data_IF_927443518045
#
_entry.id   IF_927443518045
#
_cell.length_a   1.000
_cell.length_b   1.000
_cell.length_c   1.000
_cell.angle_alpha   90.00
_cell.angle_beta   90.00
_cell.angle_gamma   90.00
#
_symmetry.space_group_name_H-M   'P 1'
#
loop_
_entity.id
_entity.type
_entity.pdbx_description
1 polymer ?
#
# COMPACT_ATOMS: atom_id res chain seq x y z
N UNK A 1 21.92 -52.32 -43.32
CA UNK A 1 22.58 -53.63 -43.16
C UNK A 1 23.85 -53.31 -42.86
N UNK A 2 24.60 -53.08 -41.30
CA UNK A 2 26.12 -53.38 -40.90
C UNK A 2 25.57 -53.81 -39.23
N UNK A 3 25.61 -55.03 -39.16
CA UNK A 3 26.19 -56.06 -38.24
C UNK A 3 27.05 -54.80 -36.92
N UNK A 4 26.43 -55.29 -35.83
CA UNK A 4 26.99 -56.64 -34.71
C UNK A 4 27.69 -56.18 -33.74
N UNK A 5 27.68 -56.49 -32.98
CA UNK A 5 27.97 -58.38 -32.47
C UNK A 5 27.40 -57.98 -30.55
N UNK A 6 26.66 -58.77 -29.75
CA UNK A 6 26.67 -58.78 -28.48
C UNK A 6 28.12 -59.74 -28.09
N UNK A 7 28.34 -60.21 -27.18
CA UNK A 7 27.90 -60.21 -25.42
C UNK A 7 29.06 -60.22 -24.65
N UNK A 8 28.58 -60.14 -23.43
CA UNK A 8 29.03 -61.12 -22.36
C UNK A 8 30.78 -61.11 -21.75
N UNK A 9 31.03 -60.71 -20.39
CA UNK A 9 30.28 -61.65 -19.11
C UNK A 9 31.01 -61.14 -17.82
N UNK A 10 30.48 -61.63 -16.63
CA UNK A 10 30.37 -61.36 -15.28
C UNK A 10 32.17 -61.52 -14.93
N UNK A 11 32.13 -60.57 -13.79
CA UNK A 11 33.05 -61.59 -12.59
C UNK A 11 32.76 -60.39 -11.40
N UNK A 12 32.88 -61.24 -10.21
CA UNK A 12 32.53 -60.65 -9.13
C UNK A 12 33.43 -59.57 -8.21
N UNK A 13 33.24 -58.94 -7.69
CA UNK A 13 34.07 -58.64 -5.98
C UNK A 13 34.85 -57.39 -5.64
N UNK A 14 33.98 -56.82 -4.48
CA UNK A 14 34.90 -56.17 -3.58
C UNK A 14 34.98 -54.76 -3.27
N UNK A 15 33.85 -54.28 -2.72
CA UNK A 15 34.64 -53.14 -1.61
C UNK A 15 34.98 -51.77 -1.86
N UNK A 16 34.08 -50.24 -2.19
CA UNK A 16 34.67 -49.24 -1.52
C UNK A 16 33.26 -48.49 -1.45
N UNK A 17 33.36 -47.50 -0.26
CA UNK A 17 32.34 -46.91 0.20
C UNK A 17 31.07 -46.06 -0.25
N UNK A 18 30.10 -45.93 0.32
CA UNK A 18 28.88 -45.23 0.17
C UNK A 18 29.61 -43.40 0.71
N UNK A 19 29.22 -42.72 -0.68
CA UNK A 19 29.17 -41.27 -0.71
C UNK A 19 27.80 -40.43 -0.10
N UNK A 20 27.78 -39.69 0.83
CA UNK A 20 26.87 -39.13 1.48
C UNK A 20 25.33 -38.43 0.32
N UNK A 21 24.30 -39.20 0.46
CA UNK A 21 23.29 -37.90 -0.59
C UNK A 21 23.03 -36.75 0.55
N UNK A 22 22.95 -35.64 -0.97
CA UNK A 22 22.79 -34.58 -0.32
C UNK A 22 20.94 -34.33 0.22
N UNK A 23 20.78 -33.72 1.06
CA UNK A 23 19.83 -32.93 1.51
C UNK A 23 19.16 -32.42 0.72
N UNK A 24 18.30 -33.35 -0.45
CA UNK A 24 17.19 -32.51 -0.82
C UNK A 24 16.29 -32.13 0.41
N UNK A 25 16.67 -30.50 0.80
CA UNK A 25 15.65 -29.83 1.77
C UNK A 25 14.03 -29.72 0.96
N UNK A 26 13.17 -30.45 1.17
CA UNK A 26 11.41 -30.76 0.98
C UNK A 26 11.24 -28.92 0.93
N UNK A 27 10.96 -28.78 0.22
CA UNK A 27 9.84 -27.60 0.01
C UNK A 27 8.62 -27.74 0.57
N UNK A 28 8.07 -27.09 1.67
CA UNK A 28 6.71 -27.83 2.25
C UNK A 28 5.45 -27.55 0.89
N UNK A 29 5.07 -28.87 0.55
CA UNK A 29 4.16 -28.67 -0.14
C UNK A 29 2.81 -28.27 0.07
N UNK A 30 2.11 -26.99 -0.05
CA UNK A 30 1.07 -26.86 0.53
C UNK A 30 0.06 -27.07 -0.18
N UNK A 31 -0.32 -28.91 -0.47
CA UNK A 31 -1.37 -28.84 -1.20
C UNK A 31 -2.77 -28.48 -0.38
N UNK A 32 -3.62 -27.89 -1.53
CA UNK A 32 -4.77 -27.87 -1.36
C UNK A 32 -5.31 -28.79 -2.48
N UNK A 33 -5.94 -29.76 -2.07
CA UNK A 33 -6.66 -30.45 -3.48
C UNK A 33 -7.61 -29.85 -4.18
N UNK A 34 -7.44 -29.06 -5.48
CA UNK A 34 -8.56 -28.33 -6.10
C UNK A 34 -7.70 -27.70 -7.21
N UNK A 35 -8.00 -28.14 -8.67
CA UNK A 35 -7.25 -27.46 -9.39
C UNK A 35 -7.32 -26.06 -9.62
N UNK A 36 -6.11 -25.72 -10.04
CA UNK A 36 -5.81 -24.40 -10.66
C UNK A 36 -6.97 -23.45 -10.91
N UNK A 37 -7.37 -22.44 -10.52
CA UNK A 37 -9.41 -22.39 -10.91
C UNK A 37 -8.12 -20.33 -11.53
N UNK A 38 -8.03 -20.77 -13.49
CA UNK A 38 -7.97 -19.47 -14.42
C UNK A 38 -8.92 -19.01 -14.38
N UNK A 39 -8.62 -17.56 -13.59
CA UNK A 39 -9.23 -16.32 -13.72
C UNK A 39 -9.69 -15.95 -14.96
N UNK A 40 -11.18 -16.24 -15.28
CA UNK A 40 -11.39 -15.62 -16.36
C UNK A 40 -12.20 -14.26 -16.32
N UNK A 41 -11.58 -13.19 -17.42
CA UNK A 41 -12.17 -11.85 -17.49
C UNK A 41 -13.46 -12.14 -17.11
N UNK A 42 -14.50 -12.82 -18.06
CA UNK A 42 -16.14 -12.62 -18.27
C UNK A 42 -15.95 -13.21 -16.45
N UNK A 43 -15.87 -13.83 -15.87
CA UNK A 43 -16.33 -13.79 -14.37
C UNK A 43 -15.69 -12.70 -14.01
N UNK A 44 -15.03 -12.07 -13.53
CA UNK A 44 -14.62 -10.86 -12.97
C UNK A 44 -15.50 -9.68 -13.53
N UNK A 45 -15.86 -9.31 -14.87
CA UNK A 45 -17.02 -8.88 -15.04
C UNK A 45 -18.50 -8.82 -14.98
N UNK A 46 -18.78 -10.24 -14.61
CA UNK A 46 -20.35 -9.84 -13.88
C UNK A 46 -20.09 -10.16 -12.70
N UNK A 47 -19.01 -10.19 -12.06
CA UNK A 47 -19.19 -10.04 -10.49
C UNK A 47 -18.26 -8.19 -9.84
N UNK A 48 -17.98 -7.37 -11.08
CA UNK A 48 -17.85 -6.33 -10.77
C UNK A 48 -19.20 -5.49 -10.42
N UNK A 49 -18.89 -4.31 -9.67
CA UNK A 49 -19.84 -3.27 -9.01
C UNK A 49 -19.35 -2.44 -8.91
N UNK A 50 -19.58 -1.54 -10.13
CA UNK A 50 -19.06 -0.28 -9.61
C UNK A 50 -19.37 0.85 -8.67
N UNK A 51 -18.81 2.10 -7.99
CA UNK A 51 -19.54 2.63 -6.75
C UNK A 51 -18.65 4.08 -7.11
N UNK A 52 -19.72 4.62 -6.39
CA UNK A 52 -19.27 6.32 -6.43
C UNK A 52 -19.99 7.07 -5.31
N UNK A 53 -18.72 6.95 -4.14
CA UNK A 53 -18.92 7.46 -2.82
C UNK A 53 -18.54 8.89 -2.68
N UNK A 54 -19.55 9.94 -2.37
CA UNK A 54 -19.31 11.37 -2.04
C UNK A 54 -18.22 11.50 -0.78
N UNK A 55 -17.47 12.41 -1.10
CA UNK A 55 -17.07 12.83 0.06
C UNK A 55 -17.17 14.21 1.05
N UNK A 56 -16.17 14.00 1.84
CA UNK A 56 -16.47 14.80 3.59
C UNK A 56 -16.06 16.51 2.59
N UNK A 57 -14.28 16.01 2.01
CA UNK A 57 -13.67 17.06 1.76
C UNK A 57 -13.07 16.88 0.51
N UNK A 58 -13.14 17.85 -0.12
CA UNK A 58 -11.80 17.83 -1.71
C UNK A 58 -10.83 16.85 -1.15
N UNK A 59 -10.24 15.84 -1.90
CA UNK A 59 -8.90 15.09 -1.81
C UNK A 59 -8.19 14.93 -3.18
N UNK A 60 -7.27 15.37 -3.17
CA UNK A 60 -6.02 15.36 -4.66
C UNK A 60 -7.15 15.43 -5.88
N UNK A 61 -8.16 16.34 -5.98
CA UNK A 61 -8.61 17.31 -6.37
C UNK A 61 -10.18 17.38 -6.50
N UNK A 62 -10.54 16.03 -6.43
CA UNK A 62 -11.88 15.35 -6.53
C UNK A 62 -12.51 15.46 -5.10
N UNK A 63 -14.08 15.30 -5.53
CA UNK A 63 -15.41 15.11 -4.48
C UNK A 63 -16.17 14.31 -4.19
N UNK A 64 -15.77 13.24 -5.30
CA UNK A 64 -16.67 11.90 -5.25
C UNK A 64 -15.62 11.15 -5.41
N UNK A 65 -15.15 9.81 -5.13
CA UNK A 65 -14.06 8.58 -5.27
C UNK A 65 -15.27 7.72 -5.73
N UNK A 66 -14.48 7.09 -7.21
CA UNK A 66 -15.21 5.45 -7.44
C UNK A 66 -14.40 4.89 -7.50
N UNK A 67 -15.14 3.50 -7.45
CA UNK A 67 -14.44 2.07 -7.36
C UNK A 67 -15.26 1.37 -8.06
N UNK A 68 -14.39 0.02 -8.35
CA UNK A 68 -14.79 -1.37 -8.85
C UNK A 68 -14.33 -2.24 -8.04
N UNK A 69 -15.68 -2.72 -7.29
CA UNK A 69 -15.31 -3.65 -6.38
C UNK A 69 -15.90 -5.09 -7.04
N UNK A 70 -14.64 -6.29 -6.86
CA UNK A 70 -15.15 -7.11 -7.22
C UNK A 70 -15.39 -8.52 -6.36
N UNK A 71 -16.61 -9.13 -6.44
CA UNK A 71 -16.61 -10.37 -5.60
C UNK A 71 -16.53 -11.72 -6.23
N UNK A 72 -15.39 -12.33 -5.35
CA UNK A 72 -14.80 -13.35 -5.83
C UNK A 72 -15.01 -14.38 -4.43
N UNK A 73 -14.86 -15.46 -4.76
CA UNK A 73 -14.83 -17.06 -4.11
C UNK A 73 -14.06 -16.64 -2.52
N UNK A 74 -13.00 -15.52 -2.08
CA UNK A 74 -12.25 -15.23 -1.06
C UNK A 74 -12.87 -14.28 -0.03
N UNK A 75 -13.75 -13.08 -1.22
CA UNK A 75 -14.37 -12.34 -0.58
C UNK A 75 -14.43 -11.23 -1.64
N UNK A 76 -13.95 -10.04 -0.98
CA UNK A 76 -13.97 -8.51 -1.88
C UNK A 76 -12.78 -8.38 -1.93
N UNK A 77 -12.56 -7.68 -3.55
CA UNK A 77 -11.28 -6.91 -3.79
C UNK A 77 -12.42 -5.52 -4.28
N UNK A 78 -10.94 -4.30 -4.82
CA UNK A 78 -11.17 -3.54 -5.32
C UNK A 78 -10.53 -2.69 -6.11
N UNK A 79 -11.07 -2.57 -7.39
CA UNK A 79 -10.09 -1.59 -8.48
C UNK A 79 -10.34 -0.42 -8.53
N UNK A 80 -9.56 0.57 -8.09
CA UNK A 80 -10.16 2.03 -7.83
C UNK A 80 -9.15 2.77 -8.54
N UNK A 81 -7.97 2.49 -9.23
CA UNK A 81 -6.84 3.80 -9.92
C UNK A 81 -7.74 4.75 -10.41
N UNK A 82 -6.76 5.62 -9.53
CA UNK A 82 -7.06 7.36 -10.33
C UNK A 82 -6.98 7.55 -11.66
N UNK A 83 -8.09 8.70 -12.65
CA UNK A 83 -8.33 8.97 -13.92
C UNK A 83 -6.89 8.67 -14.55
N UNK A 84 -5.26 9.63 -13.58
CA UNK A 84 -4.05 10.00 -14.15
C UNK A 84 -3.57 8.29 -14.36
N UNK A 85 -3.74 7.16 -14.13
CA UNK A 85 -3.45 6.02 -13.87
C UNK A 85 -4.04 5.25 -15.57
N UNK A 86 -2.98 5.31 -16.67
CA UNK A 86 -3.06 4.23 -17.33
C UNK A 86 -2.86 2.80 -17.41
N UNK A 87 -3.46 2.25 -18.61
CA UNK A 87 -3.52 0.47 -18.04
C UNK A 87 -2.64 -0.26 -17.60
N UNK A 88 -1.17 0.15 -18.12
CA UNK A 88 -0.34 -0.85 -17.01
C UNK A 88 -0.34 -0.46 -16.05
N UNK A 89 -0.29 0.48 -15.42
CA UNK A 89 0.06 1.06 -14.24
C UNK A 89 -1.18 0.77 -13.35
N UNK A 90 -2.67 0.93 -13.92
CA UNK A 90 -3.70 0.13 -13.59
C UNK A 90 -3.93 -1.42 -13.03
N UNK A 91 -3.05 -1.94 -13.85
CA UNK A 91 -3.22 -3.37 -13.75
C UNK A 91 -2.35 -4.28 -12.48
N UNK A 92 -1.44 -3.65 -11.86
CA UNK A 92 -1.35 -3.51 -10.33
C UNK A 92 -2.05 -3.08 -9.29
N UNK A 93 -3.31 -2.32 -9.51
CA UNK A 93 -4.30 -2.22 -8.90
C UNK A 93 -5.60 -3.37 -9.12
N UNK A 94 -5.68 -3.52 -9.92
CA UNK A 94 -6.43 -4.86 -10.52
C UNK A 94 -6.17 -6.10 -9.82
N UNK A 95 -4.54 -6.41 -10.07
CA UNK A 95 -4.11 -7.56 -9.33
C UNK A 95 -4.21 -7.27 -7.78
N UNK A 96 -4.04 -6.32 -7.05
CA UNK A 96 -4.49 -6.28 -5.84
C UNK A 96 -5.81 -6.44 -5.49
N UNK A 97 -6.81 -6.33 -6.24
CA UNK A 97 -8.25 -6.28 -6.24
C UNK A 97 -8.18 -7.93 -6.15
N UNK A 98 -8.25 -8.72 -7.28
CA UNK A 98 -8.21 -9.94 -7.77
C UNK A 98 -7.28 -11.07 -6.29
N UNK A 99 -6.23 -10.48 -5.99
CA UNK A 99 -5.68 -11.20 -5.06
C UNK A 99 -6.64 -11.62 -3.43
N UNK A 100 -7.43 -9.98 -3.05
CA UNK A 100 -8.63 -10.18 -2.44
C UNK A 100 -9.70 -11.06 -2.53
N UNK A 101 -9.82 -10.33 -3.61
CA UNK A 101 -11.27 -11.53 -3.93
C UNK A 101 -11.33 -12.94 -4.26
N UNK A 102 -10.13 -13.39 -4.88
CA UNK A 102 -10.24 -14.61 -5.32
C UNK A 102 -9.04 -15.65 -4.64
N UNK A 103 -7.94 -15.15 -3.86
CA UNK A 103 -6.97 -16.04 -2.93
C UNK A 103 -7.30 -15.11 -1.34
N UNK A 104 -7.20 -14.08 -1.11
CA UNK A 104 -7.80 -13.67 0.13
C UNK A 104 -6.37 -13.46 0.81
N UNK A 105 -6.53 -13.12 1.80
CA UNK A 105 -5.70 -12.20 2.58
C UNK A 105 -4.46 -13.28 3.02
N UNK A 106 -3.04 -12.79 3.09
CA UNK A 106 -2.19 -13.94 3.81
C UNK A 106 -2.26 -13.92 5.25
N UNK A 107 -1.87 -14.82 6.03
CA UNK A 107 -1.63 -15.19 7.33
C UNK A 107 -1.84 -13.54 8.21
N UNK A 108 -3.08 -13.38 9.06
CA UNK A 108 -2.64 -11.95 10.18
C UNK A 108 -1.81 -12.77 11.43
N UNK A 109 -1.06 -11.95 11.29
CA UNK A 109 0.02 -11.79 12.78
C UNK A 109 -0.71 -11.14 13.88
N UNK A 110 -1.53 -10.30 13.58
CA UNK A 110 -1.97 -9.11 14.77
C UNK A 110 -3.10 -8.60 14.45
N UNK A 111 -4.29 -8.81 15.33
CA UNK A 111 -5.75 -8.04 14.99
C UNK A 111 -5.44 -7.06 15.14
N UNK A 112 -4.56 -5.85 15.57
CA UNK A 112 -5.07 -4.64 15.63
C UNK A 112 -4.16 -3.68 14.74
N UNK A 113 -4.25 -2.69 14.14
CA UNK A 113 -3.01 -1.99 13.09
C UNK A 113 -3.21 -0.32 14.75
N UNK A 114 -2.25 -0.06 14.60
CA UNK A 114 -2.18 1.47 14.72
C UNK A 114 -2.38 2.35 13.53
N UNK A 115 -2.98 3.28 13.09
CA UNK A 115 -3.26 4.18 12.10
C UNK A 115 -2.94 5.90 12.80
N UNK A 116 -2.46 6.30 11.62
CA UNK A 116 -2.11 7.98 11.67
C UNK A 116 -3.93 8.75 11.27
N UNK A 117 -4.19 9.64 12.01
CA UNK A 117 -4.74 10.93 11.56
C UNK A 117 -4.55 11.32 10.52
N UNK A 118 -5.64 11.92 9.62
CA UNK A 118 -5.03 12.10 8.31
C UNK A 118 -5.80 13.83 7.90
N UNK A 119 -4.70 14.72 8.00
CA UNK A 119 -5.09 16.39 7.93
C UNK A 119 -5.11 16.29 6.02
N UNK A 120 -6.16 17.05 5.48
CA UNK A 120 -5.99 17.36 4.26
C UNK A 120 -5.53 18.91 4.17
N UNK A 121 -5.46 19.49 3.02
CA UNK A 121 -4.85 20.77 2.87
C UNK A 121 -6.35 22.15 2.84
N UNK A 122 -6.54 22.20 4.24
CA UNK A 122 -7.25 22.71 4.90
C UNK A 122 -6.78 23.99 5.83
N UNK A 123 -7.76 24.72 5.95
CA UNK A 123 -6.83 26.11 7.01
C UNK A 123 -6.93 26.06 8.23
N UNK A 124 -6.26 26.85 9.16
CA UNK A 124 -5.80 25.89 10.46
C UNK A 124 -6.51 25.92 11.22
N UNK A 125 -7.68 26.84 11.41
CA UNK A 125 -8.98 26.72 12.04
C UNK A 125 -9.61 25.32 11.83
N UNK A 126 -9.69 24.36 10.51
CA UNK A 126 -10.43 23.56 10.53
C UNK A 126 -10.10 22.42 10.93
N UNK A 127 -8.83 21.83 11.22
CA UNK A 127 -7.93 21.24 11.74
C UNK A 127 -8.75 20.82 12.93
N UNK A 128 -8.72 21.32 13.95
CA UNK A 128 -9.28 20.78 15.56
C UNK A 128 -10.78 19.82 14.78
N UNK A 129 -11.69 20.18 13.85
CA UNK A 129 -13.29 19.19 13.58
C UNK A 129 -12.63 18.22 13.13
N UNK A 130 -11.47 18.36 11.85
CA UNK A 130 -10.52 17.24 11.52
C UNK A 130 -10.34 15.93 12.25
N UNK A 131 -9.71 16.67 13.60
CA UNK A 131 -8.63 15.59 14.55
C UNK A 131 -9.79 14.67 15.28
N UNK A 132 -11.20 15.23 15.82
CA UNK A 132 -12.30 14.98 16.10
C UNK A 132 -12.65 13.61 15.72
N UNK A 133 -12.30 13.30 14.58
CA UNK A 133 -12.77 11.83 14.02
C UNK A 133 -11.76 11.01 14.29
N UNK A 134 -10.16 10.78 14.57
CA UNK A 134 -9.48 10.28 14.65
C UNK A 134 -8.75 10.10 16.28
N UNK A 135 -9.36 10.65 17.48
CA UNK A 135 -9.60 10.41 18.49
C UNK A 135 -8.78 8.91 18.96
N UNK A 136 -7.65 9.08 19.89
CA UNK A 136 -6.80 8.21 20.14
C UNK A 136 -5.29 7.61 19.08
N UNK A 137 -5.40 8.66 17.68
CA UNK A 137 -4.49 8.40 17.48
C UNK A 137 -3.51 9.17 17.63
N UNK A 138 -1.86 8.33 18.19
CA UNK A 138 -0.64 9.27 18.65
C UNK A 138 0.21 9.68 17.26
N UNK A 139 -0.27 10.22 16.04
CA UNK A 139 0.39 9.93 14.74
C UNK A 139 -0.40 10.74 13.86
N UNK A 140 -0.07 12.02 13.43
CA UNK A 140 -0.65 12.56 12.42
C UNK A 140 -0.37 12.92 10.80
N UNK A 141 -0.80 13.07 10.21
CA UNK A 141 -0.19 13.11 8.88
C UNK A 141 -0.73 14.16 7.97
N UNK A 142 0.06 15.32 7.33
CA UNK A 142 -0.65 16.73 7.43
C UNK A 142 -0.21 16.72 5.81
N UNK A 143 -1.22 17.33 5.06
CA UNK A 143 -1.20 17.71 3.66
C UNK A 143 -0.15 18.75 3.65
N UNK A 144 0.51 18.88 2.84
CA UNK A 144 1.65 20.17 2.60
C UNK A 144 1.18 20.43 1.06
N UNK A 145 2.39 21.31 0.63
CA UNK A 145 2.33 21.43 -0.86
C UNK A 145 1.35 21.65 -1.79
N UNK A 146 0.00 22.04 -0.88
CA UNK A 146 -1.20 21.89 -1.72
C UNK A 146 -1.19 23.06 -3.08
N UNK A 147 -1.08 22.75 -4.29
CA UNK A 147 -1.30 23.72 -5.29
C UNK A 147 -2.24 25.17 -5.23
N UNK A 148 -1.91 26.44 -4.78
CA UNK A 148 -2.27 27.58 -4.81
C UNK A 148 -2.15 27.72 -3.20
N UNK A 149 -1.83 26.89 -2.40
CA UNK A 149 -1.31 27.31 -0.91
C UNK A 149 0.00 27.53 -0.92
N UNK A 150 0.56 28.38 -0.11
CA UNK A 150 1.53 28.78 0.34
C UNK A 150 2.10 28.50 1.74
N UNK A 151 3.90 27.99 2.19
CA UNK A 151 4.40 27.32 2.79
C UNK A 151 3.83 28.23 4.27
N UNK A 152 3.61 29.21 4.48
CA UNK A 152 3.33 29.60 5.76
C UNK A 152 1.93 29.39 5.80
N UNK A 153 0.84 28.53 5.33
CA UNK A 153 -0.26 28.01 5.12
C UNK A 153 0.60 26.49 5.88
N UNK A 154 1.06 26.27 5.28
CA UNK A 154 1.18 24.85 5.72
C UNK A 154 1.81 24.46 7.17
N UNK A 155 2.96 25.61 7.31
CA UNK A 155 3.31 25.67 8.67
C UNK A 155 2.34 26.35 9.77
N UNK A 156 1.30 27.16 9.42
CA UNK A 156 -0.18 27.27 10.30
C UNK A 156 -0.69 26.20 10.29
N UNK A 157 -1.13 25.25 8.96
CA UNK A 157 -1.64 24.55 9.91
C UNK A 157 -0.96 23.00 10.15
N UNK A 158 0.51 22.82 10.51
CA UNK A 158 1.02 21.57 11.17
C UNK A 158 1.32 22.45 12.59
N UNK A 159 1.49 23.98 12.81
CA UNK A 159 1.21 24.24 13.75
C UNK A 159 0.23 23.83 15.11
N UNK A 160 -1.19 24.15 14.09
CA UNK A 160 -2.52 23.87 14.51
C UNK A 160 -2.57 22.66 15.60
N UNK A 161 -2.25 21.39 14.63
CA UNK A 161 -1.63 19.86 14.65
C UNK A 161 -1.23 20.19 16.12
N UNK A 162 0.20 20.76 16.58
CA UNK A 162 1.12 20.85 17.29
C UNK A 162 0.09 21.06 18.45
N UNK A 163 -0.40 22.47 18.71
CA UNK A 163 -0.75 22.70 19.60
C UNK A 163 -2.23 22.04 19.75
N UNK A 164 -2.66 21.58 19.16
CA UNK A 164 -4.01 20.28 19.55
C UNK A 164 -3.77 19.17 20.43
N UNK A 165 -2.60 18.45 19.55
CA UNK A 165 -1.85 17.30 19.94
C UNK A 165 -0.66 17.56 20.44
N UNK A 166 -0.05 17.59 21.49
CA UNK A 166 1.64 18.51 21.44
C UNK A 166 2.60 17.03 21.34
N UNK A 167 1.73 15.79 21.63
CA UNK A 167 2.63 14.61 22.26
C UNK A 167 2.33 13.79 20.73
N UNK A 168 1.59 14.13 19.67
CA UNK A 168 1.82 13.45 18.67
C UNK A 168 2.82 13.45 17.51
N UNK A 169 3.10 12.55 17.02
CA UNK A 169 3.99 12.33 15.43
C UNK A 169 3.55 13.05 14.40
N UNK A 170 3.85 13.89 14.17
CA UNK A 170 3.71 14.74 12.91
C UNK A 170 4.67 14.22 11.82
N UNK A 171 3.84 14.37 10.64
CA UNK A 171 3.79 13.75 9.30
C UNK A 171 3.94 14.67 8.27
N UNK A 172 4.39 14.95 7.46
CA UNK A 172 3.68 15.75 6.59
C UNK A 172 3.96 15.13 5.14
N UNK A 173 2.97 15.24 4.03
CA UNK A 173 2.86 14.86 2.96
C UNK A 173 2.77 16.05 1.70
N UNK A 174 4.16 16.29 1.06
CA UNK A 174 4.05 17.08 -0.19
C UNK A 174 3.75 16.81 -1.64
N UNK A 175 3.67 14.63 -1.38
CA UNK A 175 3.46 14.90 -2.99
C UNK A 175 3.71 15.15 -4.24
N UNK A 176 5.09 15.60 -4.12
CA UNK A 176 6.09 15.62 -5.10
C UNK A 176 6.12 17.36 -5.47
N UNK A 177 5.64 17.89 -4.30
CA UNK A 177 5.35 19.22 -4.59
C UNK A 177 6.12 20.24 -4.38
N UNK A 178 7.12 19.85 -3.82
CA UNK A 178 8.16 20.75 -4.08
C UNK A 178 9.62 20.45 -4.85
N UNK A 179 10.27 21.50 -5.10
CA UNK A 179 12.20 21.43 -5.77
C UNK A 179 12.76 21.13 -3.97
N UNK A 180 14.01 20.67 -4.34
CA UNK A 180 14.86 20.45 -3.60
C UNK A 180 15.37 21.43 -2.30
N UNK A 181 15.53 22.94 -2.97
CA UNK A 181 15.23 23.98 -2.24
C UNK A 181 13.95 24.34 -1.18
N UNK A 182 13.21 24.15 -2.13
CA UNK A 182 11.58 24.36 -1.43
C UNK A 182 11.02 23.51 -0.59
N UNK A 183 11.65 22.51 -1.04
CA UNK A 183 11.97 21.38 0.54
C UNK A 183 12.51 21.26 1.43
N UNK A 184 14.18 22.03 1.51
CA UNK A 184 14.59 22.28 2.13
C UNK A 184 14.53 23.22 3.24
N UNK A 185 13.68 24.37 2.58
CA UNK A 185 12.90 25.33 3.43
C UNK A 185 12.40 25.43 4.28
N UNK A 186 11.05 24.42 3.08
CA UNK A 186 10.04 23.91 4.39
C UNK A 186 10.64 23.04 5.59
N UNK A 187 11.69 21.97 5.57
CA UNK A 187 12.21 21.69 6.66
C UNK A 187 12.19 22.47 7.50
N UNK A 188 13.37 23.95 7.23
CA UNK A 188 13.54 24.56 8.40
C UNK A 188 12.14 25.26 9.38
N UNK A 189 11.20 25.75 8.25
CA UNK A 189 10.05 26.34 9.15
C UNK A 189 8.72 25.03 10.02
N UNK A 190 9.16 24.25 9.10
CA UNK A 190 8.00 23.13 9.72
C UNK A 190 7.94 22.64 11.21
N UNK A 191 9.19 22.64 11.82
CA UNK A 191 9.50 22.39 13.27
C UNK A 191 9.86 20.90 13.46
N UNK A 192 10.02 19.90 14.64
CA UNK A 192 10.07 18.97 14.79
C UNK A 192 9.20 18.01 13.43
N UNK A 193 9.19 16.73 12.54
CA UNK A 193 8.49 15.81 12.01
C UNK A 193 9.28 14.83 12.51
N UNK A 194 8.38 13.84 12.10
CA UNK A 194 8.76 11.91 12.35
C UNK A 194 9.20 11.87 10.45
N UNK A 195 8.52 12.11 9.97
CA UNK A 195 9.07 12.32 8.48
C UNK A 195 8.74 13.40 7.29
N UNK A 196 9.03 13.88 6.48
CA UNK A 196 8.15 14.19 5.14
C UNK A 196 8.18 13.47 4.04
N UNK A 197 6.91 13.08 3.50
CA UNK A 197 6.68 11.83 2.19
C UNK A 197 6.56 12.53 1.35
N UNK A 198 7.31 12.33 0.14
CA UNK A 198 7.43 12.50 -1.13
C UNK A 198 7.55 14.01 -0.99
N UNK A 199 8.77 14.86 -0.76
CA UNK A 199 8.68 16.01 -1.01
C UNK A 199 9.40 17.07 -2.21
N UNK A 200 10.10 15.73 -2.72
CA UNK A 200 10.27 16.05 -4.42
C UNK A 200 9.49 14.87 -5.46
N UNK A 201 9.65 15.16 -6.78
CA UNK A 201 9.46 14.43 -7.30
C UNK A 201 10.34 13.42 -8.16
N UNK A 202 11.68 13.13 -7.85
CA UNK A 202 12.61 11.72 -8.08
C UNK A 202 12.85 11.32 -7.14
N UNK A 203 13.68 10.00 -7.23
CA UNK A 203 14.63 9.36 -6.40
C UNK A 203 15.64 10.25 -6.01
N UNK A 204 16.14 10.91 -7.67
CA UNK A 204 17.64 11.82 -7.78
C UNK A 204 17.79 12.65 -6.57
N UNK A 205 16.57 13.55 -6.50
CA UNK A 205 15.74 14.75 -5.69
C UNK A 205 15.54 14.67 -4.51
N UNK A 206 15.07 13.45 -4.05
CA UNK A 206 15.12 12.77 -2.85
C UNK A 206 16.06 12.65 -1.88
N UNK A 207 17.11 11.84 -2.68
CA UNK A 207 18.98 11.71 -2.50
C UNK A 207 19.53 13.08 -2.02
N UNK A 208 19.36 13.54 -3.39
CA UNK A 208 19.78 15.35 -2.81
C UNK A 208 19.58 15.90 -1.67
N UNK A 209 18.15 15.69 -1.47
CA UNK A 209 17.43 16.12 -0.16
C UNK A 209 17.74 16.16 1.54
N UNK A 210 18.01 14.39 1.35
CA UNK A 210 18.71 13.76 2.21
C UNK A 210 20.16 14.18 2.32
N UNK A 211 20.67 14.35 1.63
CA UNK A 211 21.98 15.20 1.75
C UNK A 211 22.19 16.40 2.60
N UNK A 212 21.40 16.99 1.56
CA UNK A 212 21.22 18.51 2.44
C UNK A 212 20.87 18.60 3.81
N UNK A 213 19.64 17.92 4.07
CA UNK A 213 19.50 17.83 5.74
C UNK A 213 20.72 17.73 6.66
N UNK A 214 21.20 16.98 6.28
CA UNK A 214 22.53 16.30 6.79
C UNK A 214 23.47 17.15 7.27
N UNK A 215 23.61 17.63 5.70
CA UNK A 215 24.74 18.74 5.48
C UNK A 215 24.33 20.44 6.14
N UNK A 216 22.82 20.47 6.47
CA UNK A 216 22.38 21.47 7.32
C UNK A 216 21.72 21.76 8.53
N UNK A 217 22.72 20.59 8.73
CA UNK A 217 22.18 20.05 10.77
C UNK A 217 21.02 19.40 11.18
N UNK A 218 20.20 19.47 9.93
CA UNK A 218 18.55 18.95 10.21
C UNK A 218 18.45 17.47 9.87
N UNK A 219 18.15 16.77 10.93
CA UNK A 219 17.90 15.65 11.19
C UNK A 219 16.46 14.98 10.78
N UNK A 220 16.06 15.24 9.65
CA UNK A 220 14.75 15.03 8.95
C UNK A 220 14.63 13.66 8.32
N UNK A 221 13.96 12.83 8.94
CA UNK A 221 13.44 11.67 7.88
C UNK A 221 12.95 12.10 6.57
N UNK A 222 13.10 11.37 5.30
CA UNK A 222 12.72 11.10 4.36
C UNK A 222 11.77 9.94 3.91
N UNK A 223 10.65 10.17 3.77
CA UNK A 223 9.72 8.99 2.68
C UNK A 223 9.75 8.81 1.56
N UNK A 224 9.19 7.80 0.93
CA UNK A 224 9.02 7.44 -0.46
C UNK A 224 7.92 6.61 -0.58
N UNK A 225 6.58 8.11 -2.05
CA UNK A 225 5.46 6.98 -1.41
C UNK A 225 5.52 6.83 -3.38
N UNK A 226 5.07 7.93 -4.12
CA UNK A 226 4.98 7.83 -5.72
C UNK A 226 6.74 7.68 -6.51
N UNK A 227 7.57 7.47 -5.75
CA UNK A 227 8.15 6.47 -6.26
C UNK A 227 9.07 5.30 -6.17
N UNK A 228 7.64 5.05 -5.32
CA UNK A 228 7.88 3.08 -5.03
C UNK A 228 6.86 2.70 -6.26
N UNK A 229 5.98 3.64 -5.73
CA UNK A 229 3.82 3.08 -6.35
C UNK A 229 3.78 3.09 -7.72
N UNK A 230 4.62 4.29 -8.68
CA UNK A 230 4.60 4.60 -9.96
C UNK A 230 5.77 4.08 -10.74
N UNK A 231 6.69 3.67 -9.72
CA UNK A 231 7.65 3.58 -10.45
C UNK A 231 8.02 1.79 -11.52
N UNK A 232 8.93 1.59 -11.95
CA UNK A 232 9.20 0.34 -13.06
C UNK A 232 9.59 -0.36 -11.94
N UNK A 233 10.99 0.25 -11.13
CA UNK A 233 11.79 -0.60 -10.19
C UNK A 233 11.15 -0.17 -8.68
N UNK A 234 10.45 -0.54 -7.83
CA UNK A 234 10.00 -0.44 -6.38
C UNK A 234 11.00 -0.31 -5.62
N UNK A 235 12.41 -0.69 -5.62
CA UNK A 235 13.56 -1.40 -5.08
C UNK A 235 14.58 0.00 -5.27
N UNK A 236 14.36 1.00 -6.31
CA UNK A 236 15.73 2.00 -6.81
C UNK A 236 15.95 2.62 -5.34
N UNK A 237 14.48 3.08 -5.06
CA UNK A 237 14.61 4.73 -3.62
C UNK A 237 15.92 3.77 -2.93
N UNK A 238 15.29 2.41 -2.39
CA UNK A 238 16.40 1.90 -1.42
C UNK A 238 18.04 2.13 -1.81
N UNK A 239 17.99 1.51 -3.35
CA UNK A 239 19.28 1.46 -3.77
C UNK A 239 20.35 2.59 -3.91
N UNK A 240 19.65 3.30 -4.34
CA UNK A 240 19.82 4.99 -4.27
C UNK A 240 19.95 5.56 -2.65
N UNK A 241 19.40 5.00 -1.78
CA UNK A 241 19.80 5.60 -0.34
C UNK A 241 19.15 7.16 -0.55
N UNK A 242 17.46 7.01 -0.87
CA UNK A 242 17.02 8.18 -1.24
C UNK A 242 15.90 8.27 -0.64
N UNK A 243 15.57 7.34 0.65
CA UNK A 243 14.61 7.35 1.61
C UNK A 243 14.95 6.74 2.75
N UNK A 244 14.47 7.03 3.77
CA UNK A 244 14.45 6.45 5.42
C UNK A 244 13.33 5.47 5.25
N UNK A 245 12.23 5.87 4.75
CA UNK A 245 10.90 5.58 5.35
C UNK A 245 9.98 5.23 3.59
N UNK A 246 10.08 3.88 3.95
CA UNK A 246 9.07 3.00 2.35
C UNK A 246 7.80 3.35 2.15
N UNK A 247 6.26 3.93 1.57
CA UNK A 247 5.53 3.96 2.12
C UNK A 247 4.79 3.26 1.10
N UNK A 248 4.03 2.14 1.23
CA UNK A 248 3.49 1.34 0.88
C UNK A 248 2.44 1.14 0.51
N UNK A 249 1.73 1.50 -0.41
CA UNK A 249 -0.08 0.88 -0.44
C UNK A 249 -0.56 -0.42 -1.32
N UNK A 250 -1.37 -1.38 -0.89
CA UNK A 250 -1.43 -2.78 -1.13
C UNK A 250 -1.87 -2.49 -2.88
N UNK A 251 -2.76 -1.86 -3.61
CA UNK A 251 -3.27 -1.50 -4.94
C UNK A 251 -2.62 -1.12 -5.61
N UNK A 252 -1.88 0.21 -5.27
CA UNK A 252 -0.72 0.29 -7.01
C UNK A 252 0.41 -0.60 -6.83
N UNK A 253 0.69 -0.99 -5.59
CA UNK A 253 1.76 -2.04 -5.66
C UNK A 253 1.60 -3.70 -6.53
N UNK A 254 0.32 -3.73 -6.12
CA UNK A 254 0.05 -5.26 -6.86
C UNK A 254 -0.36 -6.24 -5.78
N UNK A 255 -1.08 -5.77 -4.49
CA UNK A 255 -1.51 -6.66 -3.87
C UNK A 255 -0.54 -6.51 -2.19
N UNK A 256 -0.85 -7.41 -1.45
CA UNK A 256 -0.85 -8.09 0.18
C UNK A 256 0.46 -8.46 0.10
N UNK A 257 0.52 -9.48 -0.54
CA UNK A 257 1.61 -10.61 -0.55
C UNK A 257 2.89 -9.58 -1.26
N UNK A 258 2.36 -8.82 -2.28
CA UNK A 258 3.82 -7.95 -3.04
C UNK A 258 4.34 -6.65 -2.18
N UNK A 259 3.33 -6.08 -1.09
CA UNK A 259 3.63 -5.38 0.31
C UNK A 259 4.63 -5.76 0.63
N UNK A 260 4.77 -7.07 1.57
CA UNK A 260 5.29 -8.08 2.13
C UNK A 260 6.68 -8.29 2.03
N UNK A 261 6.97 -8.65 0.40
CA UNK A 261 7.89 -8.90 -0.75
C UNK A 261 8.69 -7.93 -0.95
N UNK A 262 8.25 -6.22 -0.90
CA UNK A 262 8.30 -5.16 -0.57
C UNK A 262 9.41 -4.97 0.49
N UNK A 263 8.77 -5.23 1.24
CA UNK A 263 8.70 -4.66 3.26
C UNK A 263 10.37 -5.41 3.41
N UNK A 264 10.20 -6.84 2.67
CA UNK A 264 11.38 -7.20 3.17
C UNK A 264 12.54 -7.17 2.51
N UNK A 265 12.66 -6.51 1.93
CA UNK A 265 13.98 -5.76 0.73
C UNK A 265 13.98 -4.87 1.67
N UNK A 266 13.02 -3.52 1.52
CA UNK A 266 13.29 -2.08 1.56
C UNK A 266 13.57 -2.52 3.56
N UNK A 267 13.35 -3.33 4.26
CA UNK A 267 13.91 -3.36 5.94
C UNK A 267 15.51 -3.96 5.73
N UNK A 268 15.59 -4.68 4.75
CA UNK A 268 17.39 -5.26 4.52
C UNK A 268 17.98 -4.04 3.91
N UNK A 269 17.46 -2.76 3.29
CA UNK A 269 18.10 -2.02 3.31
C UNK A 269 18.26 -0.89 4.18
N UNK A 270 17.95 -0.97 5.56
CA UNK A 270 17.80 0.19 6.50
C UNK A 270 17.00 1.28 6.39
N UNK A 271 15.56 0.47 5.48
CA UNK A 271 14.59 1.25 5.27
C UNK A 271 13.34 0.83 6.47
N UNK A 272 12.30 1.84 6.82
CA UNK A 272 11.57 1.48 7.58
C UNK A 272 10.14 1.37 6.95
N UNK A 273 8.96 0.84 7.05
CA UNK A 273 7.88 0.30 6.25
C UNK A 273 6.61 1.39 7.15
N UNK A 274 6.14 1.88 6.21
CA UNK A 274 4.30 2.18 6.85
C UNK A 274 3.76 1.91 5.70
N UNK A 275 2.28 1.33 5.82
CA UNK A 275 1.89 1.20 4.99
C UNK A 275 0.63 2.17 4.71
N UNK A 276 0.08 2.75 3.68
CA UNK A 276 -1.18 3.31 3.36
C UNK A 276 -2.22 3.16 2.72
N UNK A 277 -3.67 3.62 2.31
CA UNK A 277 -4.25 3.64 1.97
C UNK A 277 -4.14 4.78 0.76
N UNK A 278 -5.22 4.37 -0.95
CA UNK A 278 -4.99 5.16 -1.83
C UNK A 278 -6.21 6.12 -2.09
N UNK A 279 -7.03 6.20 -0.57
CA UNK A 279 -7.93 6.80 -0.82
C UNK A 279 -9.02 5.34 -1.19
N UNK A 280 -9.08 4.54 -0.77
CA UNK A 280 -9.99 3.20 -1.04
C UNK A 280 -11.25 3.27 -0.26
N UNK A 281 -12.39 2.78 -1.10
CA UNK A 281 -13.32 2.04 0.06
C UNK A 281 -12.67 1.15 1.30
N UNK A 282 -13.78 0.83 2.27
CA UNK A 282 -14.12 -0.38 3.25
C UNK A 282 -13.56 -1.45 2.68
N UNK A 283 -13.63 -1.99 1.45
CA UNK A 283 -13.21 -2.92 0.97
C UNK A 283 -11.84 -2.56 0.50
N UNK A 284 -10.90 -1.93 0.07
CA UNK A 284 -9.73 -1.90 0.13
C UNK A 284 -8.73 -1.63 1.26
N UNK A 285 -9.83 -0.60 2.13
CA UNK A 285 -9.13 -0.55 3.54
C UNK A 285 -8.70 -2.03 3.99
N UNK A 286 -9.19 -3.15 3.63
CA UNK A 286 -9.20 -4.29 4.26
C UNK A 286 -7.82 -5.04 3.63
N UNK A 287 -6.95 -4.40 2.83
CA UNK A 287 -6.01 -4.77 1.80
C UNK A 287 -4.90 -4.41 2.44
N UNK A 288 -5.02 -2.78 2.75
CA UNK A 288 -4.22 -1.82 3.71
C UNK A 288 -3.86 -2.94 5.47
N UNK A 289 -5.28 -3.20 6.11
CA UNK A 289 -5.47 -3.36 6.96
C UNK A 289 -4.69 -5.14 7.17
N UNK A 290 -5.13 -5.73 6.11
CA UNK A 290 -4.10 -7.16 5.66
C UNK A 290 -2.66 -7.18 5.81
N UNK A 291 -2.29 -6.12 4.94
CA UNK A 291 -0.94 -6.07 4.81
C UNK A 291 -0.24 -5.38 6.09
N UNK A 292 -0.89 -4.51 7.44
CA UNK A 292 -0.25 -4.35 8.29
C UNK A 292 0.07 -5.23 8.74
N UNK A 293 -1.13 -5.94 8.88
CA UNK A 293 -1.32 -7.51 9.92
C UNK A 293 -0.54 -8.56 9.66
N UNK A 294 -0.28 -8.46 8.55
CA UNK A 294 0.78 -9.46 7.47
C UNK A 294 2.31 -9.25 7.73
N UNK A 295 2.69 -8.66 8.20
CA UNK A 295 4.09 -7.87 8.40
C UNK A 295 4.98 -8.68 9.17
N UNK A 296 5.91 -9.48 9.19
CA UNK A 296 7.02 -9.87 9.73
C UNK A 296 7.15 -9.02 11.15
N UNK A 297 7.39 -9.61 12.11
CA UNK A 297 8.01 -9.38 13.23
C UNK A 297 9.30 -8.57 12.87
N UNK A 298 9.93 -7.06 13.02
CA UNK A 298 10.92 -7.04 13.17
C UNK A 298 11.52 -6.63 14.42
N UNK A 299 12.79 -6.72 14.72
CA UNK A 299 13.61 -6.31 15.76
C UNK A 299 14.33 -5.28 15.91
N UNK A 300 14.77 -4.37 16.91
CA UNK A 300 15.74 -3.26 16.89
C UNK A 300 17.34 -4.29 17.19
N UNK A 301 17.86 -3.50 16.87
CA UNK A 301 19.52 -3.52 17.84
C UNK A 301 19.44 -4.38 19.05
N UNK A 302 18.47 -3.91 19.95
CA UNK A 302 18.70 -4.61 21.25
C UNK A 302 17.26 -5.89 21.41
N UNK A 303 17.23 -6.25 20.16
CA UNK A 303 16.59 -7.48 19.87
C UNK A 303 15.12 -7.65 20.20
N UNK A 304 14.75 -5.66 20.78
CA UNK A 304 12.80 -5.45 20.88
C UNK A 304 12.18 -5.79 19.43
N UNK A 305 10.90 -6.22 19.84
CA UNK A 305 9.72 -6.43 18.66
C UNK A 305 9.70 -4.66 18.29
N UNK A 306 9.85 -4.22 17.51
CA UNK A 306 9.64 -3.02 17.13
C UNK A 306 7.66 -3.00 16.14
N UNK A 307 7.08 -2.71 16.87
CA UNK A 307 5.49 -2.61 15.88
C UNK A 307 5.36 -1.98 14.40
N UNK A 308 4.86 -2.25 13.73
CA UNK A 308 4.36 -1.63 12.41
C UNK A 308 4.19 0.22 13.18
N UNK A 309 4.63 0.82 11.78
CA UNK A 309 4.19 2.27 12.48
C UNK A 309 2.42 2.24 12.07
N UNK A 310 2.43 3.46 12.41
CA UNK A 310 1.04 3.47 12.34
C UNK A 310 0.49 4.17 11.36
N UNK A 311 -0.20 3.24 10.37
CA UNK A 311 -0.61 3.10 8.94
C UNK A 311 -1.63 4.20 8.41
N UNK A 312 -1.41 4.96 7.70
CA UNK A 312 -2.27 5.60 6.60
C UNK A 312 -3.83 5.25 6.21
N UNK A 313 -4.06 4.14 6.78
CA UNK A 313 -5.78 3.54 7.02
C UNK A 313 -6.65 4.15 7.22
N UNK A 314 -6.55 5.21 8.11
CA UNK A 314 -7.85 5.98 8.55
C UNK A 314 -8.78 6.97 7.47
N UNK A 315 -8.58 6.59 6.22
CA UNK A 315 -8.47 7.05 4.85
C UNK A 315 -10.37 7.22 5.09
N UNK A 316 -11.18 6.03 5.27
CA UNK A 316 -12.50 5.84 5.08
C UNK A 316 -13.30 7.05 5.78
N UNK A 317 -12.77 7.78 6.90
CA UNK A 317 -13.37 8.76 7.46
C UNK A 317 -13.53 10.20 6.92
N UNK A 318 -12.88 10.24 5.54
CA UNK A 318 -13.08 10.99 4.66
C UNK A 318 -14.31 11.33 3.64
N UNK A 319 -14.65 9.77 3.81
CA UNK A 319 -16.09 9.68 3.05
C UNK A 319 -17.59 9.89 3.69
N UNK A 320 -18.38 10.84 2.85
CA UNK A 320 -20.13 11.17 3.53
C UNK A 320 -20.61 9.55 3.88
N UNK A 321 -20.36 8.64 2.71
CA UNK A 321 -21.07 7.66 2.72
C UNK A 321 -19.53 6.48 2.21
N UNK A 322 -20.29 4.95 2.64
CA UNK A 322 -19.35 3.99 2.05
C UNK A 322 -20.20 2.81 1.93
N UNK A 323 -19.38 1.79 1.13
CA UNK A 323 -20.19 0.47 0.68
C UNK A 323 -19.76 -0.25 2.21
N UNK A 324 -18.82 -0.23 3.16
CA UNK A 324 -18.99 -0.94 4.71
C UNK A 324 -19.69 -0.04 5.14
N UNK A 325 -20.22 -0.87 7.27
CA UNK A 325 -20.06 -0.32 7.93
C UNK A 325 -19.08 0.59 8.36
N UNK A 326 -18.79 1.95 9.18
CA UNK A 326 -17.58 2.43 9.62
C UNK A 326 -16.97 1.61 10.69
N UNK A 327 -15.72 1.52 10.04
CA UNK A 327 -14.63 0.84 11.34
C UNK A 327 -14.61 1.69 12.69
N UNK A 328 -15.01 0.63 13.50
CA UNK A 328 -14.20 1.41 15.06
C UNK A 328 -12.99 1.79 15.65
N UNK A 329 -12.86 3.18 15.69
CA UNK A 329 -11.52 2.90 16.17
C UNK A 329 -11.76 3.36 17.50
N UNK A 330 -10.10 2.47 17.99
CA UNK A 330 -10.30 1.97 19.49
C UNK A 330 -8.58 2.80 20.07
N UNK A 331 -8.86 3.29 20.70
CA UNK A 331 -7.46 3.79 21.11
C UNK A 331 -6.49 4.16 19.47
N UNK A 332 -7.20 5.03 18.58
CA UNK A 332 -5.98 5.04 17.49
C UNK A 332 -6.16 4.14 16.60
N UNK A 333 -6.87 2.83 16.89
CA UNK A 333 -6.68 1.45 16.18
C UNK A 333 -7.85 0.79 15.55
N UNK A 334 -7.32 0.62 14.28
CA UNK A 334 -8.65 -0.47 13.63
C UNK A 334 -8.12 -2.04 13.64
N UNK A 335 -9.15 -2.87 13.72
CA UNK A 335 -9.53 -3.91 13.35
C UNK A 335 -8.77 -4.83 12.47
N UNK A 336 -8.22 -5.23 12.79
CA UNK A 336 -7.91 -6.02 10.77
C UNK A 336 -8.66 -7.13 10.57
N UNK A 337 -9.87 -6.67 10.53
CA UNK A 337 -11.16 -7.36 9.72
C UNK A 337 -11.93 -7.11 8.72
N UNK A 338 -11.84 -8.42 8.02
CA UNK A 338 -12.44 -7.94 6.67
C UNK A 338 -13.73 -7.84 6.31
N UNK A 339 -13.86 -6.45 5.62
CA UNK A 339 -15.55 -6.09 5.86
C UNK A 339 -16.11 -6.48 4.13
N UNK A 340 -17.54 -6.81 4.34
CA UNK A 340 -17.74 -7.04 3.34
C UNK A 340 -18.64 -6.13 2.52
N UNK A 341 -18.82 -5.23 1.43
CA UNK A 341 -20.08 -4.02 1.41
C UNK A 341 -21.67 -4.64 1.70
N UNK A 342 -21.70 -3.76 2.39
CA UNK A 342 -23.75 -3.68 2.73
C UNK A 342 -24.20 -3.83 1.53
N UNK A 343 -25.27 -5.06 1.61
CA UNK A 343 -26.45 -4.93 -0.42
C UNK A 343 -26.97 -3.86 0.01
N UNK A 344 -27.31 -3.05 0.63
CA UNK A 344 -28.12 -1.77 0.64
C UNK A 344 -27.30 -0.61 0.38
N UNK A 345 -26.19 -0.72 0.91
CA UNK A 345 -25.33 0.43 0.38
C UNK A 345 -24.37 0.57 -0.32
N UNK A 346 -24.35 -0.70 -1.14
CA UNK A 346 -24.04 -1.19 -2.70
C UNK A 346 -24.81 -0.86 -3.86
N UNK A 347 -26.16 -1.04 -3.41
CA UNK A 347 -27.52 -0.96 -4.29
C UNK A 347 -27.13 1.15 -4.24
N UNK A 348 -27.15 1.58 -3.13
CA UNK A 348 -27.42 3.16 -3.31
C UNK A 348 -26.35 4.06 -3.68
N UNK A 349 -25.08 3.86 -3.92
CA UNK A 349 -24.12 3.99 -4.50
C UNK A 349 -23.68 3.39 -5.50
N UNK A 350 -24.67 2.58 -6.54
CA UNK A 350 -24.29 1.81 -7.24
C UNK A 350 -24.13 3.38 -8.79
N UNK A 351 -22.60 3.51 -9.48
CA UNK A 351 -22.94 3.61 -10.80
C UNK A 351 -23.85 3.45 -11.73
N UNK A 352 -24.31 3.89 -12.32
CA UNK A 352 -24.92 3.21 -14.00
C UNK A 352 -24.54 3.75 -15.46
N UNK A 353 -25.09 2.87 -16.04
CA UNK A 353 -25.05 3.54 -18.00
C UNK A 353 -23.37 3.91 -17.76
N UNK A 354 -23.58 4.77 -18.48
CA UNK A 354 -21.99 5.35 -19.18
C UNK A 354 -21.17 4.68 -18.22
N UNK A 355 -21.21 5.27 -17.10
CA UNK A 355 -19.67 4.97 -16.10
C UNK A 355 -19.69 3.96 -15.68
N UNK A 356 -20.65 3.07 -15.77
CA UNK A 356 -20.53 1.61 -15.24
C UNK A 356 -19.62 1.04 -16.34
N UNK A 357 -20.17 1.08 -17.59
CA UNK A 357 -19.36 0.95 -18.54
C UNK A 357 -18.01 0.86 -18.89
N UNK A 358 -17.75 2.58 -18.49
CA UNK A 358 -16.07 3.19 -18.52
C UNK A 358 -15.36 2.67 -17.87
N UNK A 359 -15.93 2.01 -16.45
CA UNK A 359 -14.92 1.13 -15.78
C UNK A 359 -14.72 -0.45 -16.25
N UNK A 360 -16.09 -1.17 -16.74
CA UNK A 360 -15.81 -2.45 -16.86
C UNK A 360 -14.71 -2.28 -18.13
N UNK A 361 -14.99 -1.12 -19.03
CA UNK A 361 -13.73 -1.49 -20.08
C UNK A 361 -12.65 -0.70 -19.72
N UNK A 362 -12.36 -0.49 -18.70
CA UNK A 362 -11.08 0.24 -18.26
C UNK A 362 -10.21 -0.98 -17.12
N UNK A 363 -11.13 -1.95 -16.69
CA UNK A 363 -11.01 -3.19 -16.27
C UNK A 363 -10.22 -4.00 -16.81
N UNK A 364 -11.23 -4.05 -18.22
CA UNK A 364 -10.46 -5.37 -19.44
C UNK A 364 -9.15 -4.67 -19.69
N UNK A 365 -9.11 -2.93 -19.94
CA UNK A 365 -7.70 -2.70 -20.79
C UNK A 365 -6.64 -3.17 -19.50
N UNK A 366 -6.87 -2.39 -18.08
CA UNK A 366 -5.76 -3.28 -17.06
C UNK A 366 -5.75 -4.52 -17.05
N UNK A 367 -6.70 -5.68 -17.66
CA UNK A 367 -6.52 -6.92 -17.45
C UNK A 367 -5.04 -7.41 -18.27
N UNK A 368 -5.04 -6.88 -19.80
CA UNK A 368 -4.38 -6.74 -20.77
C UNK A 368 -2.77 -6.87 -19.96
N UNK A 369 -2.43 -6.16 -19.04
CA UNK A 369 -1.36 -6.13 -18.37
C UNK A 369 -1.27 -6.97 -17.21
N UNK A 370 -1.99 -7.84 -17.08
CA UNK A 370 -2.03 -8.69 -15.42
C UNK A 370 -0.72 -9.68 -16.28
N UNK A 371 0.03 -9.46 -15.29
CA UNK A 371 1.23 -11.16 -15.45
C UNK A 371 0.87 -12.32 -15.38
N UNK A 372 0.52 -13.64 -15.95
CA UNK A 372 0.23 -14.79 -15.88
C UNK A 372 0.03 -15.21 -14.03
N UNK A 373 0.87 -14.76 -13.17
CA UNK A 373 0.67 -15.42 -12.20
C UNK A 373 -0.51 -14.53 -11.28
N UNK A 374 -0.18 -13.64 -11.53
CA UNK A 374 -1.22 -12.87 -11.09
C UNK A 374 -3.07 -13.74 -11.81
N UNK A 375 -3.24 -14.29 -11.87
CA UNK A 375 -4.57 -15.16 -13.07
C UNK A 375 -4.42 -16.29 -12.49
N UNK A 376 -3.20 -17.10 -11.81
CA UNK A 376 -2.97 -18.62 -10.89
C UNK A 376 -3.74 -18.55 -9.49
N UNK A 377 -4.40 -19.13 -9.44
CA UNK A 377 -5.01 -18.97 -8.27
C UNK A 377 -5.19 -20.19 -7.58
#
# INVERSE_FOLDING_TARGET
>A
MAQGIAASLRGDGGCAAAEPEGAHVGRPRWCLDSASMAIALEDVLERSYVVALPMRVQFRGIQTREALLIQGPAGWGEFCPFEDYAAPEAAHWLASGLEMAYQGPPPLLREWVDINATVPAVQPEDVAGILERFEGCSTVKVKVAEPGQSLAQDVARVQAVRDLWPLAKIRVDANRGWSVDEALEAAKQLGPLDYMEQPCATVAELAQLRDRLVRSGIFLRVAADESIRRAEDPYEVARAKAADVAVVKPAPIGGVRKVLEVAKFMRAQGLDITVASALDTGVGINAGLAAVAALPRHSDDEEFDVPPAAAGLGTQRLFLEDVTASRELVDGRLKAEMLAPEPERLEALQASGARKDAWLKRLAQAWEYLPDEALDC
#
